data_IF_277231430664
#
_entry.id   IF_277231430664
#
_cell.length_a   1.000
_cell.length_b   1.000
_cell.length_c   1.000
_cell.angle_alpha   90.00
_cell.angle_beta   90.00
_cell.angle_gamma   90.00
#
_symmetry.space_group_name_H-M   'P 1'
#
loop_
_entity.id
_entity.type
_entity.pdbx_description
1 polymer ?
#
# COMPACT_ATOMS: atom_id res chain seq x y z
N UNK A 1 19.84 -30.00 20.41
CA UNK A 1 20.43 -29.03 19.62
C UNK A 1 19.45 -28.03 19.28
N UNK A 2 19.39 -26.60 19.04
CA UNK A 2 18.23 -26.16 18.72
C UNK A 2 18.81 -25.57 17.22
N UNK A 3 18.07 -26.48 16.36
CA UNK A 3 18.50 -25.61 15.26
C UNK A 3 17.42 -24.16 14.89
N UNK A 4 18.20 -23.08 15.20
CA UNK A 4 17.78 -21.92 14.50
C UNK A 4 17.55 -22.12 13.11
N UNK A 5 16.29 -21.78 13.16
CA UNK A 5 16.25 -21.99 11.30
C UNK A 5 16.83 -20.55 10.48
N UNK A 6 17.50 -20.32 9.53
CA UNK A 6 18.48 -19.29 8.87
C UNK A 6 17.00 -18.54 8.75
N UNK A 7 17.39 -17.17 9.94
CA UNK A 7 16.55 -16.28 9.39
C UNK A 7 16.98 -15.70 7.71
N UNK A 8 15.70 -16.12 7.06
CA UNK A 8 15.48 -16.06 5.85
C UNK A 8 15.89 -14.19 5.67
N UNK A 9 16.53 -13.98 4.86
CA UNK A 9 17.03 -12.19 5.16
C UNK A 9 15.61 -11.64 4.77
N UNK A 10 14.52 -10.80 5.38
CA UNK A 10 13.42 -10.27 4.15
C UNK A 10 14.03 -9.56 3.32
N UNK A 11 13.56 -9.43 2.37
CA UNK A 11 13.50 -8.79 0.76
C UNK A 11 13.47 -7.39 1.13
N UNK A 12 14.59 -6.80 0.54
CA UNK A 12 14.64 -5.32 0.90
C UNK A 12 12.93 -4.43 0.20
N UNK A 13 12.57 -3.22 0.73
CA UNK A 13 11.08 -3.05 0.13
C UNK A 13 11.65 -2.01 -0.91
N UNK A 14 11.19 -2.55 -1.86
CA UNK A 14 11.26 -1.46 -3.15
C UNK A 14 10.10 -1.48 -4.24
N UNK A 15 9.77 -0.32 -4.90
CA UNK A 15 8.57 -0.34 -5.84
C UNK A 15 9.16 -1.58 -7.25
N UNK A 16 7.67 -2.16 -7.53
CA UNK A 16 8.42 -2.90 -8.82
C UNK A 16 7.60 -2.23 -9.79
N UNK A 17 6.79 -1.05 -9.93
CA UNK A 17 6.12 -0.62 -10.90
C UNK A 17 6.83 1.12 -11.18
N UNK A 18 7.70 1.01 -12.49
CA UNK A 18 8.12 2.73 -12.54
C UNK A 18 7.41 3.64 -12.29
N UNK A 19 6.29 3.68 -12.10
CA UNK A 19 5.61 4.96 -11.96
C UNK A 19 5.56 5.25 -10.41
N UNK A 20 6.19 5.27 -9.84
CA UNK A 20 6.26 5.99 -8.35
C UNK A 20 5.28 6.47 -8.22
N UNK A 21 4.95 7.64 -8.55
CA UNK A 21 4.43 8.52 -8.29
C UNK A 21 2.34 8.60 -8.05
N UNK A 22 2.39 7.65 -9.63
CA UNK A 22 1.22 6.58 -9.31
C UNK A 22 1.02 5.79 -8.31
N UNK A 23 2.07 4.93 -8.24
CA UNK A 23 1.66 4.01 -7.11
C UNK A 23 1.60 4.31 -5.65
N UNK A 24 2.05 5.93 -5.46
CA UNK A 24 2.17 6.00 -3.99
C UNK A 24 0.68 7.41 -4.04
N UNK A 25 -0.23 7.86 -4.90
CA UNK A 25 -1.47 8.31 -5.35
C UNK A 25 -2.77 7.33 -5.06
N UNK A 26 -2.13 5.91 -5.91
CA UNK A 26 -3.16 5.07 -5.62
C UNK A 26 -3.34 4.25 -4.19
N UNK A 27 -2.06 4.27 -3.44
CA UNK A 27 -1.68 3.91 -1.98
C UNK A 27 -3.09 4.74 -0.97
N UNK A 28 -2.59 6.22 -1.71
CA UNK A 28 -3.46 7.21 -0.99
C UNK A 28 -4.92 6.96 -1.02
N UNK A 29 -5.30 6.79 -2.45
CA UNK A 29 -6.94 6.45 -2.51
C UNK A 29 -6.70 5.01 -1.97
N UNK A 30 -6.05 4.14 -2.05
CA UNK A 30 -7.04 2.82 -1.11
C UNK A 30 -6.66 3.01 0.21
N UNK A 31 -5.92 3.81 0.98
CA UNK A 31 -6.27 4.27 2.54
C UNK A 31 -7.37 5.29 2.20
N UNK A 32 -7.79 6.33 1.58
CA UNK A 32 -9.16 7.22 1.76
C UNK A 32 -10.50 5.45 1.46
N UNK A 33 -10.46 5.06 0.80
CA UNK A 33 -11.43 4.12 0.83
C UNK A 33 -11.74 2.89 1.64
N UNK A 34 -10.64 2.68 2.71
CA UNK A 34 -10.40 1.94 4.10
C UNK A 34 -10.77 2.93 4.63
N UNK A 35 -10.54 4.31 5.17
CA UNK A 35 -11.45 5.24 5.77
C UNK A 35 -12.86 5.56 5.50
N UNK A 36 -13.50 5.20 4.54
CA UNK A 36 -14.66 5.68 4.30
C UNK A 36 -15.26 4.24 4.49
N UNK A 37 -14.76 3.50 4.30
CA UNK A 37 -15.49 1.92 4.64
C UNK A 37 -15.41 2.14 6.65
N UNK A 38 -14.90 2.78 6.93
CA UNK A 38 -14.61 2.35 8.18
C UNK A 38 -15.80 3.44 8.96
N UNK A 39 -15.82 4.35 8.30
CA UNK A 39 -17.00 5.41 8.49
C UNK A 39 -18.25 5.05 8.46
N UNK A 40 -18.40 4.71 6.87
CA UNK A 40 -19.79 3.49 6.97
C UNK A 40 -20.26 2.31 7.54
N UNK A 41 -19.04 1.51 8.20
CA UNK A 41 -18.92 0.50 8.90
C UNK A 41 -19.41 1.09 10.18
N UNK A 42 -19.60 2.04 10.74
CA UNK A 42 -19.93 2.77 12.71
C UNK A 42 -21.26 2.59 12.42
N UNK A 43 -21.89 2.80 11.66
CA UNK A 43 -23.66 3.10 11.04
C UNK A 43 -24.12 1.91 10.61
N UNK A 44 -23.63 0.68 10.59
CA UNK A 44 -24.11 -0.84 10.16
C UNK A 44 -24.74 -1.14 11.18
N UNK A 45 -26.28 -1.53 11.31
CA UNK A 45 -27.22 -2.30 12.25
C UNK A 45 -26.34 -4.01 12.41
N UNK A 46 -26.62 -4.26 13.62
CA UNK A 46 -26.21 -5.64 13.40
C UNK A 46 -27.47 -6.57 12.71
N UNK A 47 -26.69 -7.71 11.99
CA UNK A 47 -27.87 -8.52 11.24
C UNK A 47 -28.68 -9.10 12.09
N UNK A 48 -30.18 -9.05 11.58
CA UNK A 48 -30.87 -10.15 12.21
C UNK A 48 -30.67 -11.39 12.69
N UNK A 49 -29.87 -11.88 12.52
CA UNK A 49 -29.36 -13.26 12.71
C UNK A 49 -28.23 -13.45 13.71
N UNK A 50 -27.38 -12.28 13.84
CA UNK A 50 -26.89 -11.82 15.12
C UNK A 50 -26.93 -11.90 16.02
N UNK A 51 -26.74 -12.69 17.05
CA UNK A 51 -26.91 -12.85 18.40
C UNK A 51 -25.88 -12.71 19.21
N UNK A 52 -25.73 -11.53 20.12
CA UNK A 52 -24.51 -11.26 20.85
C UNK A 52 -24.50 -12.53 21.57
N UNK A 53 -25.22 -13.03 22.42
CA UNK A 53 -25.65 -13.68 23.85
C UNK A 53 -25.11 -15.14 23.45
N UNK A 54 -25.55 -15.73 22.10
CA UNK A 54 -25.56 -17.02 21.60
C UNK A 54 -24.34 -17.50 20.71
N UNK A 55 -23.32 -16.86 20.68
CA UNK A 55 -21.84 -16.70 20.00
C UNK A 55 -22.05 -17.65 18.46
N UNK A 56 -23.51 -17.37 18.03
CA UNK A 56 -23.69 -17.76 16.37
C UNK A 56 -22.72 -17.13 15.46
N UNK A 57 -22.34 -18.18 15.01
CA UNK A 57 -21.68 -18.25 13.47
C UNK A 57 -21.63 -16.74 12.46
N UNK A 58 -22.87 -16.29 12.95
CA UNK A 58 -23.40 -15.06 11.92
C UNK A 58 -22.80 -14.09 12.18
N UNK A 59 -22.55 -13.31 10.83
CA UNK A 59 -21.76 -12.32 11.06
C UNK A 59 -22.37 -10.93 10.93
N UNK A 60 -21.87 -10.46 11.98
CA UNK A 60 -22.79 -9.07 13.05
C UNK A 60 -23.06 -8.15 11.78
N UNK A 61 -22.42 -7.97 10.82
CA UNK A 61 -23.11 -6.84 9.93
C UNK A 61 -23.72 -7.57 8.61
N UNK A 62 -23.59 -8.63 8.93
CA UNK A 62 -24.59 -9.45 7.33
C UNK A 62 -23.64 -10.21 6.50
N UNK A 63 -24.05 -10.56 5.65
CA UNK A 63 -22.78 -11.34 4.12
C UNK A 63 -22.69 -10.42 2.86
N UNK A 64 -23.42 -9.65 3.35
CA UNK A 64 -23.29 -8.33 1.94
C UNK A 64 -21.84 -7.41 2.59
N UNK A 65 -22.30 -6.85 3.47
CA UNK A 65 -20.83 -5.85 3.93
C UNK A 65 -19.99 -6.58 4.24
N UNK A 66 -19.62 -8.14 4.53
CA UNK A 66 -18.22 -8.47 4.76
C UNK A 66 -17.74 -9.14 3.15
N UNK A 67 -18.68 -9.80 2.18
CA UNK A 67 -18.65 -9.28 0.81
C UNK A 67 -18.18 -7.99 0.65
N UNK A 68 -18.39 -7.05 0.77
CA UNK A 68 -17.79 -5.38 0.51
C UNK A 68 -16.21 -5.76 0.88
N UNK A 69 -15.99 -5.79 2.40
CA UNK A 69 -15.01 -5.84 3.00
C UNK A 69 -14.20 -6.86 2.41
N UNK A 70 -14.46 -8.28 1.90
CA UNK A 70 -13.22 -9.10 1.28
C UNK A 70 -13.00 -8.33 -0.13
N UNK A 71 -13.55 -7.41 -0.84
CA UNK A 71 -13.71 -7.15 -2.29
C UNK A 71 -12.61 -5.97 -1.77
N UNK A 72 -12.46 -5.15 -0.79
CA UNK A 72 -11.42 -4.06 -0.80
C UNK A 72 -9.97 -4.71 -0.41
N UNK A 73 -10.21 -5.37 0.45
CA UNK A 73 -9.05 -6.55 1.21
C UNK A 73 -8.09 -6.92 -0.22
N UNK A 74 -9.08 -7.81 -1.04
CA UNK A 74 -8.52 -8.52 -1.74
C UNK A 74 -7.93 -7.43 -2.92
N UNK A 75 -8.66 -6.26 -3.16
CA UNK A 75 -8.01 -5.23 -4.48
C UNK A 75 -7.15 -4.78 -3.47
N UNK A 76 -6.62 -4.47 -2.00
CA UNK A 76 -5.78 -3.97 -1.95
C UNK A 76 -4.27 -5.11 -1.53
N UNK A 77 -4.67 -6.08 -1.71
CA UNK A 77 -4.20 -7.33 -1.66
C UNK A 77 -3.20 -7.45 -3.27
N UNK A 78 -4.02 -7.26 -4.16
CA UNK A 78 -3.41 -7.14 -5.55
C UNK A 78 -2.83 -6.40 -6.24
N UNK A 79 -3.07 -5.28 -5.46
CA UNK A 79 -2.19 -3.64 -6.07
C UNK A 79 -1.18 -4.08 -5.20
N UNK A 80 -0.84 -4.54 -3.23
CA UNK A 80 0.49 -4.30 -3.06
C UNK A 80 1.23 -5.48 -3.81
N UNK A 81 0.89 -6.83 -4.33
CA UNK A 81 1.97 -7.89 -4.86
C UNK A 81 1.82 -7.59 -5.91
N UNK A 82 1.70 -6.06 -6.81
CA UNK A 82 2.06 -6.06 -8.22
C UNK A 82 3.11 -4.79 -8.30
N UNK A 83 3.07 -4.21 -7.01
CA UNK A 83 3.79 -2.81 -7.20
C UNK A 83 4.35 -2.77 -5.93
N UNK A 84 4.67 -3.54 -5.12
CA UNK A 84 5.87 -3.64 -4.05
C UNK A 84 6.84 -5.32 -3.87
N UNK A 85 8.32 -5.27 -3.72
CA UNK A 85 8.71 -6.22 -3.10
C UNK A 85 8.63 -5.75 -1.52
N UNK A 86 8.60 -6.60 -0.88
CA UNK A 86 9.27 -6.51 0.52
C UNK A 86 8.12 -5.73 1.33
N UNK A 87 6.66 -5.46 0.98
CA UNK A 87 5.91 -5.30 1.36
C UNK A 87 5.35 -5.80 3.04
N UNK A 88 5.57 -7.14 2.70
CA UNK A 88 4.96 -8.13 3.60
C UNK A 88 5.16 -7.72 5.17
N UNK A 89 5.96 -6.86 5.70
CA UNK A 89 6.24 -6.14 6.96
C UNK A 89 4.96 -5.67 7.32
N UNK A 90 4.57 -5.39 6.30
CA UNK A 90 2.90 -4.54 7.24
C UNK A 90 1.94 -6.06 7.58
N UNK A 91 1.99 -6.90 6.70
CA UNK A 91 1.36 -7.81 7.17
C UNK A 91 1.77 -9.41 8.04
N UNK A 92 2.63 -9.20 8.18
CA UNK A 92 2.92 -10.12 9.51
C UNK A 92 2.60 -11.68 9.37
N UNK A 93 2.19 -12.18 8.29
CA UNK A 93 2.32 -13.33 8.40
C UNK A 93 1.87 -13.95 7.05
N UNK A 94 3.11 -14.06 5.85
CA UNK A 94 2.39 -13.61 4.62
C UNK A 94 2.90 -15.26 3.87
N UNK A 95 3.20 -16.47 4.87
CA UNK A 95 2.97 -17.97 4.30
C UNK A 95 1.48 -18.24 3.62
N UNK A 96 0.32 -17.53 4.30
CA UNK A 96 -0.97 -17.62 4.44
C UNK A 96 -1.53 -16.14 4.05
N UNK A 97 -2.65 -16.34 3.09
CA UNK A 97 -3.49 -15.08 3.14
C UNK A 97 -3.87 -14.64 4.72
N UNK A 98 -4.01 -13.54 4.86
CA UNK A 98 -3.86 -12.43 6.29
C UNK A 98 -5.32 -12.95 6.84
N UNK A 99 -5.04 -14.20 7.90
CA UNK A 99 -6.60 -15.01 8.31
C UNK A 99 -6.89 -13.73 9.14
N UNK A 100 -8.70 -13.65 8.64
CA UNK A 100 -9.43 -12.35 9.56
C UNK A 100 -10.69 -13.23 9.85
N UNK A 101 -10.92 -13.05 11.22
CA UNK A 101 -11.47 -13.54 12.16
C UNK A 101 -13.16 -13.47 11.29
N UNK A 102 -14.09 -14.23 10.82
CA UNK A 102 -15.42 -14.15 10.07
C UNK A 102 -16.38 -13.38 10.87
N UNK A 103 -16.47 -13.77 12.07
CA UNK A 103 -17.33 -13.46 13.29
C UNK A 103 -17.25 -11.99 14.05
N UNK A 104 -15.92 -11.66 13.69
CA UNK A 104 -15.58 -9.92 14.46
C UNK A 104 -16.30 -9.01 13.57
N UNK A 105 -16.45 -8.40 14.65
CA UNK A 105 -16.96 -6.61 14.21
C UNK A 105 -16.37 -6.05 13.16
N UNK A 106 -16.62 -5.54 11.69
CA UNK A 106 -15.96 -4.97 10.88
C UNK A 106 -15.20 -3.74 11.75
N UNK A 107 -15.84 -3.10 12.15
CA UNK A 107 -15.38 -1.61 12.76
C UNK A 107 -14.26 -2.24 13.71
N UNK A 108 -13.34 -3.62 14.42
CA UNK A 108 -12.85 -4.43 14.63
C UNK A 108 -11.18 -4.13 13.51
N UNK A 109 -11.81 -4.53 12.14
CA UNK A 109 -10.96 -5.74 11.33
C UNK A 109 -10.44 -3.92 10.66
N UNK A 110 -11.35 -3.03 10.07
CA UNK A 110 -10.68 -2.09 9.18
C UNK A 110 -9.73 -1.19 10.07
N UNK A 111 -9.61 -0.55 11.05
CA UNK A 111 -8.44 -0.14 11.91
C UNK A 111 -7.33 -0.92 11.64
N UNK A 112 -7.48 -2.34 11.47
CA UNK A 112 -5.96 -2.55 11.45
C UNK A 112 -5.40 -2.69 9.65
N UNK A 113 -6.21 -2.64 8.88
CA UNK A 113 -6.14 -2.17 7.53
C UNK A 113 -5.42 -0.77 7.15
N UNK A 114 -6.47 0.06 7.72
CA UNK A 114 -5.45 1.56 7.93
C UNK A 114 -4.32 1.86 8.26
N UNK A 115 -4.05 1.29 9.57
CA UNK A 115 -2.85 1.39 10.19
C UNK A 115 -1.50 0.97 8.84
N UNK A 116 -1.90 -0.52 8.57
CA UNK A 116 -1.03 -1.18 7.90
C UNK A 116 -0.68 -0.17 6.50
N UNK A 117 -1.88 0.16 5.78
CA UNK A 117 -1.36 0.78 5.09
C UNK A 117 -0.20 2.36 5.35
N UNK A 118 -0.68 3.03 6.40
CA UNK A 118 -0.39 4.21 6.92
C UNK A 118 1.37 3.64 7.26
N UNK A 119 1.47 2.41 7.47
CA UNK A 119 2.52 2.06 7.94
C UNK A 119 3.20 1.87 6.29
N UNK A 120 2.96 1.46 5.44
CA UNK A 120 3.47 1.23 4.08
C UNK A 120 3.75 2.57 3.47
N UNK A 121 2.66 3.96 3.66
CA UNK A 121 2.82 5.09 3.43
C UNK A 121 3.95 6.22 3.95
N UNK A 122 4.14 5.74 5.12
CA UNK A 122 5.76 6.05 6.06
C UNK A 122 7.03 5.72 5.31
N UNK A 123 6.43 4.27 4.80
CA UNK A 123 7.75 3.68 4.13
C UNK A 123 8.43 3.26 2.75
N UNK A 124 7.27 4.15 1.93
CA UNK A 124 7.51 4.52 0.65
C UNK A 124 8.49 4.84 0.32
N UNK A 125 8.76 6.45 1.00
CA UNK A 125 9.95 7.49 1.34
C UNK A 125 11.42 6.29 0.94
N UNK A 126 11.55 5.60 1.92
CA UNK A 126 12.54 4.88 1.83
C UNK A 126 12.07 3.18 0.89
N UNK A 127 11.70 3.14 0.19
CA UNK A 127 11.61 2.22 -0.89
C UNK A 127 12.58 2.94 -1.84
N UNK A 128 13.74 1.56 -2.30
CA UNK A 128 13.80 1.44 -3.45
C UNK A 128 13.40 1.61 -4.78
N UNK A 129 13.86 2.49 -6.12
CA UNK A 129 13.14 2.58 -6.95
C UNK A 129 14.27 1.87 -8.53
N UNK A 130 13.06 1.07 -8.96
CA UNK A 130 13.64 0.24 -10.27
C UNK A 130 14.36 1.36 -11.16
N UNK A 131 15.70 0.42 -11.59
CA UNK A 131 16.56 1.43 -12.79
C UNK A 131 15.13 1.84 -14.05
N UNK A 132 14.26 1.32 -13.64
CA UNK A 132 13.66 1.69 -15.37
C UNK A 132 13.33 2.63 -15.20
N UNK A 133 12.65 3.23 -13.81
CA UNK A 133 12.10 4.79 -13.18
C UNK A 133 13.32 5.47 -13.36
N UNK A 134 13.95 5.68 -13.10
CA UNK A 134 15.95 6.30 -13.13
C UNK A 134 15.85 6.78 -14.99
N UNK A 135 15.79 5.60 -15.56
CA UNK A 135 16.16 5.79 -17.22
C UNK A 135 14.90 6.56 -17.58
N UNK A 136 13.76 6.75 -17.27
CA UNK A 136 12.95 7.78 -17.64
C UNK A 136 12.86 8.94 -17.17
N UNK A 137 12.98 8.95 -16.04
CA UNK A 137 13.96 10.10 -15.46
C UNK A 137 14.66 11.05 -16.12
N UNK A 138 15.94 9.99 -16.55
CA UNK A 138 16.93 10.44 -17.41
C UNK A 138 16.38 10.82 -18.53
N UNK A 139 15.48 10.60 -19.63
CA UNK A 139 15.22 10.94 -20.87
C UNK A 139 14.21 12.34 -20.65
N UNK A 140 13.60 12.61 -19.32
CA UNK A 140 12.78 13.85 -19.11
C UNK A 140 14.17 14.65 -18.60
N UNK A 141 15.39 14.47 -18.32
CA UNK A 141 16.39 15.28 -17.71
C UNK A 141 17.26 15.38 -19.30
N UNK A 142 17.32 14.79 -19.63
CA UNK A 142 18.10 14.88 -21.30
C UNK A 142 16.99 15.61 -22.58
N UNK A 143 15.91 15.45 -22.16
CA UNK A 143 15.11 16.47 -22.90
C UNK A 143 15.20 17.86 -22.71
N UNK A 144 15.07 17.98 -21.36
CA UNK A 144 14.87 19.33 -21.01
C UNK A 144 16.34 20.07 -21.21
N UNK A 145 17.10 19.25 -21.20
CA UNK A 145 18.63 19.86 -21.12
C UNK A 145 18.69 20.31 -22.73
N UNK A 146 18.41 19.53 -23.61
CA UNK A 146 18.64 20.06 -24.69
C UNK A 146 17.70 20.58 -25.44
N UNK A 147 16.22 21.20 -24.78
CA UNK A 147 15.23 22.60 -25.17
C UNK A 147 16.09 23.82 -24.30
N UNK A 148 17.20 23.86 -23.70
CA UNK A 148 17.43 24.58 -22.83
C UNK A 148 19.03 25.34 -23.47
N UNK A 149 19.38 26.92 -23.11
CA UNK A 149 20.43 27.17 -23.10
C UNK A 149 21.58 27.17 -22.01
N UNK A 150 22.35 27.01 -22.37
CA UNK A 150 24.04 25.97 -21.79
C UNK A 150 23.84 26.71 -19.91
N UNK A 151 23.69 28.05 -19.55
CA UNK A 151 23.34 28.27 -18.20
C UNK A 151 22.31 27.53 -17.52
N UNK A 152 21.10 27.56 -18.24
CA UNK A 152 20.08 27.09 -18.12
C UNK A 152 19.94 25.20 -17.74
N UNK A 153 20.92 24.85 -18.98
CA UNK A 153 21.25 23.22 -18.87
C UNK A 153 21.55 23.04 -17.45
N UNK A 154 22.75 23.57 -17.21
CA UNK A 154 23.61 22.93 -15.89
C UNK A 154 22.73 23.31 -14.48
N UNK A 155 22.18 24.28 -14.72
CA UNK A 155 21.10 24.78 -13.59
C UNK A 155 19.97 23.38 -13.14
N UNK A 156 19.53 22.85 -14.52
CA UNK A 156 18.75 21.96 -14.65
C UNK A 156 19.65 20.90 -14.12
N UNK A 157 20.91 19.91 -14.72
CA UNK A 157 21.28 18.96 -14.30
C UNK A 157 22.03 19.19 -12.77
N UNK A 158 22.39 20.09 -12.42
CA UNK A 158 22.52 20.74 -11.30
C UNK A 158 21.72 19.96 -9.93
N UNK A 159 20.48 20.99 -10.35
CA UNK A 159 19.08 20.62 -9.32
C UNK A 159 19.23 19.06 -9.69
N UNK A 160 18.47 18.46 -10.69
CA UNK A 160 18.53 16.64 -11.23
C UNK A 160 19.99 16.09 -10.50
N UNK A 161 20.67 16.68 -9.76
CA UNK A 161 21.89 15.58 -9.34
C UNK A 161 21.51 16.16 -7.74
N UNK A 162 21.25 16.97 -7.50
CA UNK A 162 20.83 17.59 -5.95
C UNK A 162 19.95 16.60 -5.49
N UNK A 163 18.54 17.16 -6.07
CA UNK A 163 17.32 15.67 -5.94
C UNK A 163 16.12 15.20 -7.37
N UNK A 164 16.71 13.93 -7.42
CA UNK A 164 16.20 13.96 -9.20
C UNK A 164 15.18 13.55 -8.97
N UNK A 165 14.28 13.67 -7.59
CA UNK A 165 12.67 13.77 -7.81
C UNK A 165 12.18 14.99 -7.39
N UNK A 166 12.73 15.96 -7.62
CA UNK A 166 12.39 16.99 -7.54
C UNK A 166 12.01 17.62 -8.94
N UNK A 167 10.30 17.87 -8.85
CA UNK A 167 9.70 19.24 -10.29
C UNK A 167 10.48 20.03 -10.27
N UNK A 168 11.22 20.14 -11.24
CA UNK A 168 12.18 21.05 -11.77
C UNK A 168 10.68 22.11 -13.04
N UNK A 169 9.91 23.36 -12.23
CA UNK A 169 8.79 23.60 -12.93
C UNK A 169 9.68 24.97 -13.64
#
# INVERSE_FOLDING_TARGET
MNRQRPVESLPPFEFLNPNKAWVVQETDNLLQQWRDWLAAAKSFPDSPEYDSNRETEALRHGRDKHNQHEILREKTLVFLRNNFIGFEFIVHNYRDHPHESNISALTQKIPVWIHRLEMLQAGIDYARVPDGFWVEQGKKLVTSIAKSGPEKAAEIATSYLKNPLAIVE
#
